data_IF_997431674559
#
_entry.id   IF_997431674559
#
_cell.length_a   1.000
_cell.length_b   1.000
_cell.length_c   1.000
_cell.angle_alpha   90.00
_cell.angle_beta   90.00
_cell.angle_gamma   90.00
#
_symmetry.space_group_name_H-M   'P 1'
#
loop_
_entity.id
_entity.type
_entity.pdbx_description
1 polymer ?
#
# COMPACT_ATOMS: atom_id res chain seq x y z
N UNK A 1 40.69 -5.33 3.23
CA UNK A 1 39.49 -4.62 2.30
C UNK A 1 39.60 -3.65 3.06
N UNK A 2 39.22 -2.48 2.05
CA UNK A 2 39.36 -1.05 2.45
C UNK A 2 38.76 -0.11 3.19
N UNK A 3 38.50 0.12 4.17
CA UNK A 3 37.50 1.31 5.03
C UNK A 3 36.61 2.28 4.57
N UNK A 4 36.85 2.33 3.13
CA UNK A 4 36.22 3.53 2.27
C UNK A 4 34.77 2.90 1.89
N UNK A 5 35.04 1.72 2.20
CA UNK A 5 33.34 1.47 1.27
C UNK A 5 32.11 1.32 2.24
N UNK A 6 32.49 1.42 3.42
CA UNK A 6 31.61 1.64 4.45
C UNK A 6 30.41 2.48 4.36
N UNK A 7 31.17 4.12 4.10
CA UNK A 7 30.43 5.01 4.25
C UNK A 7 29.12 4.70 2.93
N UNK A 8 29.23 4.59 1.73
CA UNK A 8 28.34 4.73 0.82
C UNK A 8 27.59 3.55 0.62
N UNK A 9 27.51 2.71 1.92
CA UNK A 9 26.37 1.39 1.53
C UNK A 9 25.10 2.06 2.37
N UNK A 10 25.43 2.95 3.41
CA UNK A 10 24.21 3.11 3.93
C UNK A 10 23.00 3.98 3.78
N UNK A 11 23.61 4.61 2.07
CA UNK A 11 22.72 5.22 1.59
C UNK A 11 22.10 4.81 0.01
N UNK A 12 21.78 3.43 0.15
CA UNK A 12 22.09 2.72 -1.05
C UNK A 12 21.25 1.59 -0.34
N UNK A 13 19.81 0.89 -0.96
CA UNK A 13 19.35 -0.71 -0.79
C UNK A 13 19.65 -1.37 -1.72
N UNK A 14 20.08 -2.61 -1.47
CA UNK A 14 20.46 -3.44 -2.42
C UNK A 14 19.40 -4.37 -2.64
N UNK A 15 18.47 -4.44 -3.59
CA UNK A 15 17.05 -4.92 -3.77
C UNK A 15 17.39 -5.66 -4.89
N UNK A 16 17.14 -7.05 -5.62
CA UNK A 16 17.05 -7.52 -6.47
C UNK A 16 16.20 -6.92 -7.86
N UNK A 17 17.06 -7.31 -8.53
CA UNK A 17 16.80 -6.73 -10.49
C UNK A 17 15.17 -7.25 -10.82
N UNK A 18 14.78 -8.22 -9.78
CA UNK A 18 13.33 -8.87 -9.94
C UNK A 18 12.16 -7.88 -9.11
N UNK A 19 12.46 -7.07 -8.74
CA UNK A 19 11.48 -6.59 -7.54
C UNK A 19 10.59 -5.95 -8.62
N UNK A 20 9.63 -5.92 -8.40
CA UNK A 20 7.96 -5.72 -8.87
C UNK A 20 7.68 -4.17 -8.14
N UNK A 21 7.46 -2.95 -8.96
CA UNK A 21 7.19 -1.74 -8.94
C UNK A 21 6.11 -1.55 -9.04
N UNK A 22 4.97 -1.16 -8.78
CA UNK A 22 3.97 -0.63 -8.69
C UNK A 22 3.35 1.24 -8.03
N UNK A 23 2.89 1.43 -8.81
CA UNK A 23 2.27 2.85 -8.51
C UNK A 23 0.48 2.84 -9.08
N UNK A 24 0.01 3.65 -8.31
CA UNK A 24 -1.44 3.97 -8.30
C UNK A 24 -1.95 5.48 -7.71
N UNK A 25 -2.85 5.84 -7.90
CA UNK A 25 -3.28 7.18 -7.54
C UNK A 25 -4.70 6.78 -7.36
N UNK A 26 -5.68 6.96 -5.99
CA UNK A 26 -6.29 6.83 -5.59
C UNK A 26 -7.08 8.62 -5.48
N UNK A 27 -8.28 9.04 -6.05
CA UNK A 27 -8.94 10.40 -5.98
C UNK A 27 -10.09 10.32 -5.12
N UNK A 28 -10.32 10.41 -4.37
CA UNK A 28 -11.83 10.38 -3.25
C UNK A 28 -12.28 11.61 -3.19
N UNK A 29 -13.74 11.55 -3.11
CA UNK A 29 -14.29 12.94 -2.77
C UNK A 29 -15.91 12.41 -1.84
N UNK A 30 -16.53 13.16 -1.19
CA UNK A 30 -17.66 12.94 -0.59
C UNK A 30 -19.06 13.05 -1.61
N UNK A 31 -20.12 11.93 -1.48
CA UNK A 31 -20.67 12.36 -2.30
C UNK A 31 -22.16 12.98 -1.56
N UNK A 32 -21.78 14.12 -1.32
CA UNK A 32 -22.98 15.15 -1.09
C UNK A 32 -24.12 15.55 -1.73
N UNK A 33 -25.23 15.73 -0.59
CA UNK A 33 -26.60 15.54 -1.02
C UNK A 33 -26.52 16.63 -2.44
N UNK A 34 -25.55 18.00 -2.00
CA UNK A 34 -25.26 19.29 -3.09
C UNK A 34 -25.42 18.14 -4.58
N UNK A 35 -24.53 17.50 -4.57
CA UNK A 35 -24.40 16.81 -5.88
C UNK A 35 -25.16 16.04 -6.55
N UNK A 36 -25.77 15.13 -5.57
CA UNK A 36 -27.33 15.37 -6.23
C UNK A 36 -28.22 15.52 -6.50
N UNK A 37 -28.29 16.82 -5.84
CA UNK A 37 -29.46 17.68 -6.23
C UNK A 37 -29.00 18.60 -7.73
N UNK A 38 -27.53 19.27 -7.82
CA UNK A 38 -26.91 19.98 -8.57
C UNK A 38 -27.27 18.99 -10.12
N UNK A 39 -26.93 17.52 -10.05
CA UNK A 39 -27.34 16.47 -10.98
C UNK A 39 -28.55 16.61 -11.57
N UNK A 40 -29.20 16.48 -10.93
CA UNK A 40 -30.81 16.67 -10.94
C UNK A 40 -31.94 17.17 -11.10
N UNK A 41 -31.11 18.68 -10.92
CA UNK A 41 -31.46 19.94 -11.93
C UNK A 41 -31.02 19.93 -13.39
N UNK A 42 -29.53 19.72 -13.46
CA UNK A 42 -29.12 19.54 -15.04
C UNK A 42 -29.97 18.62 -15.92
N UNK A 43 -29.85 17.32 -15.47
CA UNK A 43 -30.96 16.17 -16.37
C UNK A 43 -32.15 16.46 -16.29
N UNK A 44 -32.96 17.24 -15.57
CA UNK A 44 -34.53 17.84 -15.72
C UNK A 44 -35.26 16.27 -15.15
N UNK A 45 -36.42 16.94 -14.15
CA UNK A 45 -37.09 16.15 -13.33
C UNK A 45 -37.73 14.75 -13.89
N UNK A 46 -37.40 14.49 -15.08
CA UNK A 46 -38.25 13.43 -15.72
C UNK A 46 -37.89 11.71 -16.08
N UNK A 47 -36.73 11.46 -15.25
CA UNK A 47 -36.76 10.48 -14.72
C UNK A 47 -36.92 9.75 -13.58
N UNK A 48 -37.24 8.98 -13.49
CA UNK A 48 -37.52 8.65 -11.82
C UNK A 48 -36.45 7.39 -11.65
N UNK A 49 -35.47 8.39 -10.93
CA UNK A 49 -33.98 7.75 -10.91
C UNK A 49 -34.47 6.99 -10.46
N UNK A 50 -32.82 5.45 -11.13
CA UNK A 50 -32.84 4.61 -10.77
C UNK A 50 -31.69 4.91 -9.58
N UNK A 51 -32.16 5.35 -8.76
CA UNK A 51 -31.37 5.75 -7.16
C UNK A 51 -30.11 6.48 -7.25
N UNK A 52 -29.24 6.04 -8.01
CA UNK A 52 -27.61 6.86 -8.18
C UNK A 52 -27.15 6.29 -9.39
N UNK A 53 -27.19 5.33 -10.24
CA UNK A 53 -27.19 4.67 -10.91
C UNK A 53 -26.47 5.74 -12.44
N UNK A 54 -27.71 6.46 -12.61
CA UNK A 54 -27.39 7.61 -13.57
C UNK A 54 -26.66 8.26 -13.21
N UNK A 55 -26.41 9.11 -12.00
CA UNK A 55 -25.34 10.08 -11.93
C UNK A 55 -23.87 9.49 -11.54
N UNK A 56 -23.80 8.26 -11.12
CA UNK A 56 -22.64 7.17 -11.40
C UNK A 56 -22.18 7.28 -12.60
N UNK A 57 -23.13 6.36 -13.53
CA UNK A 57 -22.36 6.74 -14.73
C UNK A 57 -22.30 8.00 -15.89
N UNK A 58 -22.93 9.02 -15.52
CA UNK A 58 -22.36 10.17 -15.98
C UNK A 58 -21.06 10.50 -15.32
N UNK A 59 -20.69 10.86 -14.29
CA UNK A 59 -19.57 10.71 -13.82
C UNK A 59 -18.34 9.52 -14.66
N UNK A 60 -18.35 8.21 -14.54
CA UNK A 60 -17.80 7.19 -14.86
C UNK A 60 -17.76 7.80 -16.81
N UNK A 61 -18.28 8.34 -17.11
CA UNK A 61 -17.97 8.51 -18.78
C UNK A 61 -17.16 9.51 -19.00
N UNK A 62 -17.40 10.56 -18.27
CA UNK A 62 -16.77 11.87 -18.33
C UNK A 62 -15.32 11.48 -17.78
N UNK A 63 -15.00 10.47 -16.65
CA UNK A 63 -13.89 10.07 -16.43
C UNK A 63 -13.22 9.53 -17.56
N UNK A 64 -13.77 8.43 -18.66
CA UNK A 64 -13.30 7.50 -19.54
C UNK A 64 -13.09 8.52 -20.58
N UNK A 65 -13.94 9.34 -21.06
CA UNK A 65 -13.56 10.31 -21.84
C UNK A 65 -12.22 11.27 -21.75
N UNK A 66 -12.44 12.04 -20.56
CA UNK A 66 -10.77 12.44 -20.11
C UNK A 66 -9.98 11.43 -19.99
N UNK A 67 -10.04 10.11 -19.29
CA UNK A 67 -8.75 9.29 -19.35
C UNK A 67 -8.29 9.33 -20.69
N UNK A 68 -8.71 9.24 -21.50
CA UNK A 68 -8.30 8.88 -23.11
C UNK A 68 -8.07 9.76 -23.81
N UNK A 69 -8.51 11.15 -23.42
CA UNK A 69 -7.63 12.47 -23.47
C UNK A 69 -6.22 12.59 -23.22
N UNK A 70 -6.27 12.38 -21.93
CA UNK A 70 -4.89 12.23 -21.32
C UNK A 70 -4.18 11.07 -21.28
N UNK A 71 -4.45 10.19 -21.94
CA UNK A 71 -3.93 8.98 -22.37
C UNK A 71 -3.56 8.15 -20.75
N UNK A 72 -4.69 7.65 -20.04
CA UNK A 72 -4.18 7.36 -19.38
C UNK A 72 -5.05 6.14 -19.26
N UNK A 73 -4.69 5.50 -19.79
CA UNK A 73 -4.84 3.68 -20.16
C UNK A 73 -5.73 2.87 -19.00
N UNK A 74 -5.51 2.90 -17.63
CA UNK A 74 -5.76 2.27 -16.98
C UNK A 74 -6.65 3.11 -15.55
N UNK A 75 -8.08 3.30 -15.75
CA UNK A 75 -9.13 4.30 -14.71
C UNK A 75 -9.88 3.27 -14.56
N UNK A 76 -10.47 3.32 -13.35
CA UNK A 76 -11.35 2.76 -12.62
C UNK A 76 -12.09 3.76 -11.79
N UNK A 77 -13.27 3.66 -11.86
CA UNK A 77 -14.71 4.42 -11.10
C UNK A 77 -15.70 3.52 -10.10
N UNK A 78 -15.02 3.85 -8.95
CA UNK A 78 -15.23 2.50 -7.72
C UNK A 78 -16.47 3.26 -7.02
N UNK A 79 -17.74 3.18 -6.59
CA UNK A 79 -18.46 3.83 -5.47
C UNK A 79 -19.58 2.97 -4.69
N UNK A 80 -18.94 2.54 -3.84
CA UNK A 80 -19.82 1.20 -3.24
C UNK A 80 -19.01 1.07 -1.70
N UNK A 81 -18.22 1.91 -1.63
CA UNK A 81 -17.27 2.13 -0.42
C UNK A 81 -16.02 1.09 -0.09
N UNK A 82 -15.93 0.31 -1.20
CA UNK A 82 -14.96 -1.02 -1.13
C UNK A 82 -13.71 -0.21 -0.64
N UNK A 83 -12.09 -0.59 -0.30
CA UNK A 83 -11.00 0.15 -0.32
C UNK A 83 -10.10 -0.54 -1.57
N UNK A 84 -10.00 0.39 -2.41
CA UNK A 84 -9.32 -0.12 -3.06
C UNK A 84 -8.01 -0.46 -2.66
N UNK A 85 -7.04 -1.74 -3.46
CA UNK A 85 -5.80 -2.51 -3.24
C UNK A 85 -5.30 -2.50 -4.64
N UNK A 86 -3.94 -2.42 -4.78
CA UNK A 86 -2.83 -2.54 -5.93
C UNK A 86 -1.92 -3.92 -5.53
N UNK A 87 -1.98 -4.87 -6.58
CA UNK A 87 -0.29 -5.45 -6.57
C UNK A 87 -0.14 -6.01 -7.69
N UNK A 88 0.73 -5.81 -8.22
CA UNK A 88 1.33 -6.75 -9.32
C UNK A 88 0.89 -8.61 -9.16
N UNK A 89 1.07 -8.74 -10.67
CA UNK A 89 0.80 -9.80 -11.37
C UNK A 89 0.68 -10.44 -12.69
N UNK A 90 0.96 -11.25 -13.49
CA UNK A 90 1.66 -11.09 -14.56
C UNK A 90 0.27 -11.66 -14.89
N UNK A 91 -1.10 -11.88 -14.04
CA UNK A 91 -2.31 -11.89 -14.76
C UNK A 91 -3.18 -11.11 -14.25
N UNK A 92 -4.08 -10.34 -15.32
CA UNK A 92 -4.80 -9.76 -14.72
C UNK A 92 -6.22 -10.11 -14.10
N UNK A 93 -6.64 -10.00 -12.50
CA UNK A 93 -7.64 -10.18 -11.77
C UNK A 93 -8.41 -9.22 -11.13
N UNK A 94 -8.92 -9.18 -10.75
CA UNK A 94 -10.10 -8.58 -9.98
C UNK A 94 -10.79 -9.22 -9.06
N UNK A 95 -10.39 -8.95 -7.59
CA UNK A 95 -11.28 -9.97 -6.87
C UNK A 95 -11.79 -8.86 -5.72
N UNK A 96 -13.07 -9.26 -5.38
CA UNK A 96 -13.95 -8.38 -4.45
C UNK A 96 -13.84 -9.14 -3.20
N UNK A 97 -14.43 -8.80 -1.84
CA UNK A 97 -14.78 -8.87 -0.77
C UNK A 97 -15.78 -7.99 -0.34
N UNK A 98 -16.27 -8.00 1.03
CA UNK A 98 -17.21 -7.39 1.57
C UNK A 98 -16.25 -5.74 1.65
N UNK A 99 -15.70 -5.76 1.64
CA UNK A 99 -14.45 -4.44 2.34
C UNK A 99 -13.40 -3.88 1.64
N UNK A 100 -12.88 -4.89 0.18
CA UNK A 100 -12.17 -4.33 -0.75
C UNK A 100 -12.51 -4.70 -1.91
N UNK A 101 -11.59 -4.32 -3.18
CA UNK A 101 -11.20 -4.65 -4.25
C UNK A 101 -9.75 -4.59 -4.56
N UNK A 102 -9.37 -6.17 -4.64
CA UNK A 102 -7.95 -6.29 -5.25
C UNK A 102 -7.85 -6.49 -6.40
N UNK A 103 -6.49 -5.45 -6.94
CA UNK A 103 -6.76 -5.18 -8.44
C UNK A 103 -5.23 -5.94 -8.83
N UNK A 104 -5.46 -6.71 -9.26
CA UNK A 104 -4.05 -7.44 -10.13
C UNK A 104 -3.34 -7.21 -11.27
N UNK A 105 -2.69 -6.26 -11.61
CA UNK A 105 -1.94 -6.42 -13.27
C UNK A 105 -0.58 -5.77 -13.09
N UNK A 106 -0.21 -5.91 -14.61
CA UNK A 106 1.34 -6.04 -15.05
C UNK A 106 0.86 -4.43 -15.49
N UNK A 107 2.11 -3.40 -15.11
CA UNK A 107 1.97 -2.55 -15.35
C UNK A 107 2.60 -1.93 -16.67
N UNK A 108 3.37 -3.21 -17.39
CA UNK A 108 3.92 -3.27 -18.99
C UNK A 108 2.94 -3.50 -20.04
N UNK A 109 1.82 -4.30 -19.69
CA UNK A 109 0.75 -4.24 -20.89
C UNK A 109 -0.37 -4.57 -20.68
N UNK A 110 -1.34 -4.73 -19.47
CA UNK A 110 -2.34 -4.53 -18.77
C UNK A 110 -3.02 -3.32 -18.74
N UNK A 111 -4.52 -3.14 -19.62
CA UNK A 111 -4.66 -1.73 -20.05
C UNK A 111 -6.53 -2.57 -19.37
N UNK A 112 -6.84 -1.11 -18.57
CA UNK A 112 -8.21 -1.76 -17.39
C UNK A 112 -9.27 0.06 -17.10
N UNK A 113 -10.12 -0.12 -17.83
CA UNK A 113 -11.53 0.67 -18.06
C UNK A 113 -12.28 -0.13 -17.34
N UNK A 114 -13.14 0.50 -16.09
CA UNK A 114 -14.07 -0.36 -15.27
C UNK A 114 -14.90 0.70 -14.20
N UNK A 115 -15.78 0.53 -14.29
CA UNK A 115 -17.10 0.97 -12.96
C UNK A 115 -17.61 -0.33 -11.71
N UNK A 116 -16.98 0.15 -10.64
CA UNK A 116 -17.78 -0.91 -9.51
C UNK A 116 -18.73 0.11 -8.90
N UNK A 117 -19.95 0.28 -9.32
CA UNK A 117 -21.24 0.62 -8.45
C UNK A 117 -22.70 -0.32 -8.33
N UNK A 118 -23.01 0.17 -7.14
CA UNK A 118 -24.34 -0.58 -7.19
C UNK A 118 -25.55 0.15 -7.21
N UNK A 119 -26.43 0.40 -8.46
CA UNK A 119 -27.52 1.59 -8.92
C UNK A 119 -28.29 2.11 -7.85
N UNK A 120 -28.79 0.93 -7.02
CA UNK A 120 -29.60 1.53 -5.65
C UNK A 120 -28.85 1.61 -4.19
N UNK A 121 -26.98 1.36 -3.94
CA UNK A 121 -26.65 2.24 -3.17
C UNK A 121 -25.83 3.44 -3.54
N UNK A 122 -26.35 4.31 -2.37
CA UNK A 122 -25.65 5.54 -2.12
C UNK A 122 -23.90 5.28 -1.24
N UNK A 123 -23.26 5.63 -2.43
CA UNK A 123 -21.55 5.52 -1.95
C UNK A 123 -21.82 6.51 -0.90
N UNK A 124 -20.89 6.19 0.09
CA UNK A 124 -20.43 7.91 1.14
C UNK A 124 -19.41 8.52 0.44
N UNK A 125 -18.75 7.55 -0.08
CA UNK A 125 -17.50 8.46 -1.36
C UNK A 125 -17.76 7.70 -2.85
N UNK A 126 -17.06 8.65 -3.37
CA UNK A 126 -16.83 8.13 -4.64
C UNK A 126 -15.10 7.96 -5.14
N UNK A 127 -14.54 7.47 -5.30
CA UNK A 127 -12.82 6.65 -5.32
C UNK A 127 -12.93 6.69 -6.50
N UNK A 128 -12.01 6.89 -7.27
CA UNK A 128 -11.20 7.06 -8.70
C UNK A 128 -9.69 6.89 -8.81
N UNK A 129 -10.13 5.50 -8.94
CA UNK A 129 -8.32 4.63 -9.31
C UNK A 129 -7.71 4.71 -10.54
N UNK A 130 -6.42 5.37 -10.07
CA UNK A 130 -5.68 5.71 -11.74
C UNK A 130 -3.86 4.63 -11.77
N UNK A 131 -3.81 3.63 -12.10
CA UNK A 131 -3.09 2.46 -12.24
C UNK A 131 -1.76 2.77 -12.69
N UNK A 132 -0.53 3.31 -12.70
CA UNK A 132 0.33 3.59 -13.54
C UNK A 132 0.94 2.23 -14.76
N UNK A 133 1.34 2.95 -15.97
CA UNK A 133 1.74 1.98 -17.06
C UNK A 133 2.82 2.52 -17.78
N UNK A 134 3.53 1.27 -18.10
CA UNK A 134 4.87 1.15 -19.05
C UNK A 134 6.05 0.48 -17.80
N UNK A 135 7.63 0.66 -18.31
CA UNK A 135 8.62 -0.44 -17.20
C UNK A 135 9.03 0.42 -16.77
N UNK A 136 9.02 1.69 -16.63
CA UNK A 136 9.77 2.47 -15.82
C UNK A 136 9.01 3.64 -15.04
N UNK A 137 8.09 2.45 -14.18
CA UNK A 137 7.23 3.14 -13.17
C UNK A 137 7.14 4.95 -12.02
N UNK A 138 8.67 3.59 -11.79
CA UNK A 138 9.05 4.80 -10.73
C UNK A 138 9.86 5.86 -10.87
N UNK A 139 10.08 6.20 -11.94
CA UNK A 139 10.89 7.39 -12.82
C UNK A 139 9.60 8.27 -12.91
N UNK A 140 8.94 7.54 -13.85
CA UNK A 140 7.75 8.45 -14.48
C UNK A 140 6.15 8.65 -13.57
N UNK A 141 7.01 8.79 -12.15
CA UNK A 141 5.84 8.55 -11.01
C UNK A 141 5.34 10.19 -10.83
N UNK A 142 6.37 11.31 -10.87
CA UNK A 142 5.92 12.27 -10.85
C UNK A 142 5.29 13.11 -12.11
N UNK A 143 5.65 12.34 -13.61
CA UNK A 143 4.86 12.92 -14.61
C UNK A 143 3.20 12.45 -14.71
N UNK A 144 3.11 11.12 -14.27
CA UNK A 144 2.15 10.79 -14.18
C UNK A 144 0.87 11.25 -13.13
N UNK A 145 1.45 11.40 -11.77
CA UNK A 145 0.93 12.37 -10.60
C UNK A 145 0.35 13.46 -11.16
N UNK A 146 1.41 14.20 -12.10
CA UNK A 146 0.92 15.25 -12.46
C UNK A 146 -0.18 15.62 -13.28
N UNK A 147 0.04 14.51 -14.38
CA UNK A 147 -0.85 14.15 -15.56
C UNK A 147 -2.55 14.05 -14.87
N UNK A 148 -2.43 13.45 -13.76
CA UNK A 148 -4.01 13.38 -13.09
C UNK A 148 -4.60 14.08 -12.60
N UNK A 149 -3.60 14.62 -11.58
CA UNK A 149 -3.85 16.58 -11.34
C UNK A 149 -4.64 16.99 -12.17
N UNK A 150 -4.17 17.09 -13.19
CA UNK A 150 -4.67 17.77 -14.39
C UNK A 150 -6.09 17.23 -14.76
N UNK A 151 -5.80 15.99 -14.73
CA UNK A 151 -7.04 15.09 -15.53
C UNK A 151 -8.11 15.58 -14.41
N UNK A 152 -8.02 15.65 -13.52
CA UNK A 152 -9.03 15.93 -11.94
C UNK A 152 -10.05 17.18 -11.95
N UNK A 153 -9.05 18.02 -11.96
CA UNK A 153 -9.37 19.74 -12.20
C UNK A 153 -10.02 19.74 -13.48
N UNK A 154 -9.92 19.48 -14.65
CA UNK A 154 -10.62 19.33 -15.83
C UNK A 154 -11.71 18.30 -15.40
N UNK A 155 -11.51 17.42 -14.89
CA UNK A 155 -13.15 16.20 -15.00
C UNK A 155 -14.21 17.52 -13.49
N UNK A 156 -13.77 17.67 -12.43
CA UNK A 156 -14.34 19.01 -11.88
C UNK A 156 -15.09 20.07 -12.40
N UNK A 157 -14.39 20.55 -13.48
CA UNK A 157 -15.03 21.64 -14.71
C UNK A 157 -15.92 21.29 -15.64
N UNK A 158 -15.65 19.88 -16.06
CA UNK A 158 -16.37 19.75 -17.27
C UNK A 158 -18.15 18.29 -16.56
N UNK A 159 -17.52 18.75 -14.76
CA UNK A 159 -19.24 17.63 -14.46
C UNK A 159 -20.00 19.28 -13.91
N UNK A 160 -19.48 19.90 -13.85
CA UNK A 160 -20.17 21.39 -13.38
C UNK A 160 -21.06 20.66 -12.09
N UNK A 161 -20.55 20.39 -11.30
CA UNK A 161 -21.20 19.28 -9.93
C UNK A 161 -20.90 20.03 -8.81
N UNK A 162 -20.34 21.10 -8.96
CA UNK A 162 -19.60 22.57 -7.70
C UNK A 162 -17.69 22.03 -7.21
N UNK A 163 -17.57 22.29 -6.21
CA UNK A 163 -16.67 21.78 -5.81
C UNK A 163 -16.36 20.02 -5.04
N UNK A 164 -15.76 19.47 -5.90
CA UNK A 164 -15.58 18.15 -5.59
C UNK A 164 -14.52 18.03 -4.44
N UNK A 165 -13.86 18.78 -3.96
CA UNK A 165 -12.58 18.56 -2.90
C UNK A 165 -12.12 17.26 -3.10
N UNK A 166 -11.45 16.82 -3.54
CA UNK A 166 -10.78 15.70 -3.91
C UNK A 166 -9.34 15.28 -2.60
N UNK A 167 -9.67 14.00 -2.55
CA UNK A 167 -8.23 13.58 -1.49
C UNK A 167 -7.56 12.69 -2.21
N UNK A 168 -6.53 13.33 -2.75
CA UNK A 168 -5.61 12.51 -4.11
C UNK A 168 -4.59 12.09 -2.62
N UNK A 169 -4.19 10.51 -2.82
CA UNK A 169 -3.24 9.55 -2.19
C UNK A 169 -2.61 8.51 -3.35
N UNK A 170 -1.33 9.06 -3.13
CA UNK A 170 -0.07 8.36 -3.87
C UNK A 170 0.74 7.53 -3.64
N UNK A 171 0.14 6.35 -4.52
CA UNK A 171 0.35 4.77 -3.56
C UNK A 171 1.57 4.02 -4.08
N UNK A 172 2.80 4.61 -3.96
CA UNK A 172 4.21 4.02 -4.66
C UNK A 172 4.62 2.73 -3.50
N UNK A 173 4.74 1.53 -4.46
CA UNK A 173 5.12 0.41 -3.50
C UNK A 173 6.13 -0.56 -4.38
N UNK A 174 7.54 -1.23 -3.38
CA UNK A 174 8.30 -1.93 -4.55
C UNK A 174 7.49 -3.55 -3.40
N UNK A 175 7.76 -4.48 -4.40
CA UNK A 175 7.41 -6.03 -4.06
C UNK A 175 8.67 -6.77 -4.40
N UNK A 176 9.29 -7.62 -3.64
CA UNK A 176 10.36 -8.77 -3.77
C UNK A 176 10.63 -9.66 -2.71
N UNK A 177 10.96 -10.39 -3.25
CA UNK A 177 11.48 -12.00 -2.28
C UNK A 177 12.32 -11.35 -1.65
N UNK A 178 12.76 -11.46 -0.36
CA UNK A 178 13.62 -11.33 0.61
C UNK A 178 15.16 -12.26 -0.19
N UNK A 179 14.60 -13.42 -0.29
CA UNK A 179 15.85 -14.77 -0.74
C UNK A 179 15.95 -14.94 -1.97
N UNK A 180 14.89 -14.30 -3.30
CA UNK A 180 14.98 -14.38 -4.79
C UNK A 180 16.79 -14.90 -4.73
N UNK A 181 17.84 -14.08 -3.94
CA UNK A 181 19.21 -14.43 -4.52
C UNK A 181 19.99 -15.92 -4.79
N UNK A 182 19.42 -16.49 -2.98
CA UNK A 182 19.66 -17.47 -3.12
C UNK A 182 18.97 -19.00 -3.72
N UNK A 183 17.63 -18.52 -4.52
CA UNK A 183 16.86 -19.57 -4.85
C UNK A 183 17.14 -19.47 -6.30
N UNK A 184 17.11 -18.25 -6.87
CA UNK A 184 17.63 -17.82 -8.42
C UNK A 184 18.43 -17.72 -8.88
N UNK A 185 19.15 -17.32 -7.80
CA UNK A 185 20.74 -16.34 -8.39
C UNK A 185 20.42 -14.77 -8.92
N UNK A 186 19.46 -14.02 -9.16
CA UNK A 186 19.07 -12.90 -9.25
C UNK A 186 19.85 -12.19 -8.70
N UNK A 187 20.91 -11.22 -9.72
CA UNK A 187 21.55 -10.21 -8.71
C UNK A 187 20.89 -8.99 -7.64
N UNK A 188 21.68 -8.38 -7.09
CA UNK A 188 20.98 -7.43 -6.29
C UNK A 188 21.10 -5.14 -7.55
N UNK A 189 20.56 -5.14 -7.46
CA UNK A 189 20.41 -3.65 -7.92
C UNK A 189 20.55 -2.37 -6.75
N UNK A 190 21.75 -1.84 -7.01
CA UNK A 190 22.00 -0.52 -5.66
C UNK A 190 20.51 0.63 -6.32
N UNK A 191 19.62 0.34 -5.17
CA UNK A 191 18.84 2.06 -5.53
C UNK A 191 18.70 3.10 -4.36
N UNK A 192 18.82 4.25 -4.67
CA UNK A 192 18.38 5.34 -4.24
C UNK A 192 16.60 5.60 -3.68
N UNK A 193 16.34 4.92 -2.07
CA UNK A 193 15.04 5.39 -2.35
C UNK A 193 14.55 6.60 -1.22
N UNK A 194 14.93 7.59 -2.43
CA UNK A 194 14.07 9.17 -1.79
C UNK A 194 13.26 9.23 -2.03
N UNK A 195 12.81 10.02 -0.69
CA UNK A 195 11.62 10.86 -0.55
C UNK A 195 10.80 10.91 -1.32
N UNK A 196 9.23 11.27 -1.74
CA UNK A 196 8.27 11.09 -3.42
C UNK A 196 8.51 12.84 -3.23
N UNK A 197 8.42 13.84 -2.37
CA UNK A 197 8.63 14.97 -2.64
C UNK A 197 9.92 15.18 -3.25
N UNK A 198 10.94 14.41 -2.86
CA UNK A 198 12.23 15.19 -3.57
C UNK A 198 12.42 14.37 -4.98
N UNK A 199 11.90 13.30 -5.04
CA UNK A 199 11.72 13.12 -6.71
C UNK A 199 10.85 14.01 -7.64
N UNK A 200 9.60 14.55 -7.01
CA UNK A 200 9.11 15.20 -7.77
C UNK A 200 9.59 16.46 -8.50
N UNK A 201 10.02 16.80 -7.27
CA UNK A 201 10.36 18.39 -7.46
C UNK A 201 11.52 17.96 -8.48
N UNK A 202 12.53 17.56 -8.44
CA UNK A 202 13.64 17.15 -9.47
C UNK A 202 12.84 16.72 -10.56
N UNK A 203 11.43 16.55 -10.80
CA UNK A 203 11.28 16.38 -12.46
C UNK A 203 10.00 17.87 -12.53
N UNK A 204 9.92 18.89 -11.56
CA UNK A 204 9.81 19.66 -11.86
C UNK A 204 8.10 20.19 -11.14
N UNK A 205 7.93 18.87 -10.17
CA UNK A 205 6.15 18.85 -9.75
C UNK A 205 6.24 19.00 -7.99
N UNK A 206 5.69 19.68 -8.03
CA UNK A 206 5.34 20.95 -6.92
C UNK A 206 4.63 20.01 -6.18
N UNK A 207 4.67 19.49 -4.50
CA UNK A 207 3.25 18.76 -3.77
C UNK A 207 3.38 20.04 -3.01
N UNK A 208 1.63 20.10 -2.67
CA UNK A 208 1.16 20.81 -1.27
C UNK A 208 2.10 20.90 0.15
N UNK A 209 2.40 21.77 0.45
CA UNK A 209 2.72 22.21 1.90
C UNK A 209 2.12 21.36 3.07
N UNK A 210 1.01 20.99 2.78
CA UNK A 210 -0.01 20.54 3.73
C UNK A 210 -0.08 18.62 3.70
N UNK A 211 0.89 18.44 2.58
CA UNK A 211 0.55 16.46 2.23
C UNK A 211 1.42 16.26 3.82
N UNK A 212 0.70 15.06 3.90
CA UNK A 212 0.70 13.56 4.48
C UNK A 212 2.24 12.66 4.02
N UNK A 213 3.01 12.35 4.41
CA UNK A 213 3.97 11.96 4.09
C UNK A 213 4.47 10.64 4.80
N UNK A 214 3.77 8.77 4.64
CA UNK A 214 4.45 7.73 5.20
C UNK A 214 5.31 6.57 4.35
N UNK A 215 5.69 6.56 5.22
CA UNK A 215 6.53 5.50 4.42
C UNK A 215 6.86 3.96 5.55
N UNK A 216 6.68 2.84 5.09
CA UNK A 216 6.43 1.54 6.17
C UNK A 216 6.71 0.46 5.10
N UNK A 217 7.69 -0.49 5.87
CA UNK A 217 7.35 -1.96 4.83
C UNK A 217 6.19 -2.93 5.75
N UNK A 218 5.85 -4.27 5.04
CA UNK A 218 5.30 -4.81 5.09
C UNK A 218 5.92 -6.20 4.73
N UNK A 219 6.52 -7.19 5.53
CA UNK A 219 7.35 -8.14 5.91
C UNK A 219 5.86 -9.74 5.62
N UNK A 220 5.73 -10.74 4.74
CA UNK A 220 5.02 -11.49 4.70
C UNK A 220 5.66 -12.73 4.75
N UNK A 221 5.45 -13.27 6.22
CA UNK A 221 6.44 -14.60 6.44
C UNK A 221 5.27 -16.02 6.27
N UNK A 222 5.74 -16.55 5.45
CA UNK A 222 4.35 -18.43 5.00
C UNK A 222 4.94 -18.82 6.77
N UNK A 223 3.79 -19.50 6.87
CA UNK A 223 3.81 -20.50 8.22
C UNK A 223 3.68 -22.01 7.25
N UNK A 224 5.13 -22.31 7.10
CA UNK A 224 5.10 -23.89 6.82
C UNK A 224 5.35 -24.73 7.98
N UNK A 225 5.35 -25.91 7.26
CA UNK A 225 5.14 -26.85 8.71
C UNK A 225 6.37 -27.60 9.48
N UNK A 226 7.89 -26.94 8.35
CA UNK A 226 8.79 -26.41 9.83
C UNK A 226 8.82 -25.49 10.02
N UNK A 227 8.63 -24.54 10.83
CA UNK A 227 8.25 -23.62 11.58
C UNK A 227 7.38 -24.09 12.81
N UNK A 228 5.99 -24.45 12.22
CA UNK A 228 4.94 -24.67 12.92
C UNK A 228 5.89 -26.38 13.91
N UNK A 229 6.92 -27.28 13.24
CA UNK A 229 7.20 -28.39 13.98
C UNK A 229 8.56 -28.12 14.69
N UNK A 230 8.75 -26.43 14.89
CA UNK A 230 9.57 -25.94 15.76
C UNK A 230 8.84 -25.70 17.54
N UNK A 231 7.85 -25.45 17.70
CA UNK A 231 6.74 -25.23 18.52
C UNK A 231 6.20 -26.61 18.79
N UNK A 232 6.10 -26.59 20.58
CA UNK A 232 5.44 -27.24 21.67
C UNK A 232 3.96 -27.43 21.04
N UNK A 233 3.12 -27.73 20.13
CA UNK A 233 1.67 -27.56 19.94
C UNK A 233 1.09 -28.88 20.77
N UNK A 234 0.31 -28.19 21.51
CA UNK A 234 -1.05 -29.09 22.14
C UNK A 234 -2.48 -28.49 21.56
N UNK A 235 -2.54 -29.50 20.54
CA UNK A 235 -4.43 -29.58 19.75
C UNK A 235 -5.23 -29.28 20.86
N UNK A 236 -5.26 -30.10 21.82
CA UNK A 236 -6.52 -30.50 22.92
C UNK A 236 -6.35 -29.19 23.93
N UNK A 237 -5.48 -28.00 23.71
CA UNK A 237 -5.39 -26.94 24.70
C UNK A 237 -6.16 -26.11 24.13
N UNK A 238 -6.65 -24.89 25.10
CA UNK A 238 -7.71 -23.51 24.40
C UNK A 238 -7.12 -22.81 23.70
N UNK A 239 -5.65 -22.66 23.44
CA UNK A 239 -4.82 -21.64 22.67
C UNK A 239 -3.60 -23.01 21.82
N UNK A 240 -4.03 -23.35 21.00
CA UNK A 240 -2.99 -24.18 20.83
C UNK A 240 -1.60 -23.82 19.99
N UNK A 241 -1.83 -23.06 19.28
CA UNK A 241 -0.74 -21.86 18.52
C UNK A 241 -0.07 -21.30 19.41
N UNK A 242 -0.51 -20.69 21.05
CA UNK A 242 0.10 -19.82 21.15
C UNK A 242 1.92 -20.15 21.25
N UNK A 243 2.44 -21.17 21.82
CA UNK A 243 3.75 -21.36 21.74
C UNK A 243 4.56 -20.51 20.66
N UNK A 244 3.63 -21.05 19.58
CA UNK A 244 4.58 -20.62 18.14
C UNK A 244 4.74 -19.37 17.86
N UNK A 245 3.25 -18.90 18.02
CA UNK A 245 3.22 -16.91 17.93
C UNK A 245 4.74 -16.13 19.34
N UNK A 246 4.48 -17.03 20.70
CA UNK A 246 5.45 -16.70 21.10
C UNK A 246 6.86 -16.51 20.69
N UNK A 247 6.90 -17.94 20.37
CA UNK A 247 8.50 -18.05 19.88
C UNK A 247 8.97 -17.21 18.26
N UNK A 248 7.60 -16.84 17.85
CA UNK A 248 8.30 -16.08 16.65
C UNK A 248 8.47 -14.67 16.86
N UNK A 249 7.50 -13.89 17.96
CA UNK A 249 7.08 -13.18 18.66
C UNK A 249 8.54 -12.47 19.44
N UNK A 250 9.42 -13.63 19.69
CA UNK A 250 10.29 -13.84 20.91
C UNK A 250 11.87 -13.32 19.40
N UNK A 251 11.75 -13.68 19.02
CA UNK A 251 12.70 -13.74 17.65
C UNK A 251 12.81 -12.90 16.60
N UNK A 252 11.29 -11.92 16.62
CA UNK A 252 11.01 -10.51 16.17
C UNK A 252 11.38 -9.42 17.31
N UNK A 253 10.99 -9.05 18.03
CA UNK A 253 11.54 -8.84 19.35
C UNK A 253 13.02 -8.19 19.25
N UNK A 254 13.24 -9.62 19.62
CA UNK A 254 14.70 -9.39 19.54
C UNK A 254 15.69 -8.84 18.34
N UNK A 255 15.23 -9.27 16.85
CA UNK A 255 15.94 -8.55 15.62
C UNK A 255 15.79 -7.04 15.67
N UNK A 256 14.32 -6.75 16.08
CA UNK A 256 14.02 -5.58 16.28
C UNK A 256 15.03 -4.50 16.97
N UNK A 257 14.75 -4.85 18.12
CA UNK A 257 15.92 -4.40 19.06
C UNK A 257 17.34 -4.29 18.28
N UNK A 258 17.62 -5.44 18.16
CA UNK A 258 19.19 -5.34 17.77
C UNK A 258 19.64 -4.34 16.49
N UNK A 259 18.47 -4.34 15.80
CA UNK A 259 19.07 -3.52 14.46
C UNK A 259 18.21 -1.76 14.47
N UNK A 260 17.71 -1.65 15.87
CA UNK A 260 17.14 0.08 16.48
C UNK A 260 15.66 -0.22 15.30
N UNK A 261 15.06 -1.01 15.08
CA UNK A 261 13.69 -0.80 14.75
C UNK A 261 12.46 -0.93 15.92
N UNK A 262 12.51 0.70 16.30
CA UNK A 262 11.71 0.46 17.50
C UNK A 262 9.92 0.75 16.81
N UNK A 263 10.09 0.92 15.97
CA UNK A 263 8.46 0.79 15.26
C UNK A 263 7.85 0.04 14.67
N UNK A 264 6.96 -0.72 14.90
CA UNK A 264 6.52 -2.19 14.10
C UNK A 264 5.56 -2.56 14.64
N UNK A 265 4.70 -3.78 13.72
CA UNK A 265 3.81 -4.71 14.68
C UNK A 265 3.96 -6.21 14.01
N UNK A 266 3.78 -6.96 14.50
CA UNK A 266 3.92 -8.48 14.02
C UNK A 266 2.52 -8.22 14.23
N UNK A 267 1.36 -9.02 13.09
CA UNK A 267 0.05 -9.24 13.29
C UNK A 267 0.06 -10.92 12.02
N UNK A 268 -0.53 -11.73 13.29
CA UNK A 268 -0.68 -13.15 13.13
C UNK A 268 -2.57 -14.03 13.51
N UNK A 269 -3.59 -12.81 13.03
CA UNK A 269 -4.64 -13.35 13.13
C UNK A 269 -5.22 -13.51 12.22
N UNK A 270 -4.95 -13.47 10.80
CA UNK A 270 -5.66 -14.02 10.33
C UNK A 270 -6.07 -12.67 9.42
N UNK A 271 -5.98 -11.72 9.54
CA UNK A 271 -6.40 -9.78 9.49
C UNK A 271 -5.00 -9.87 8.56
N UNK A 272 -5.39 -8.93 7.38
CA UNK A 272 -4.59 -8.15 6.40
C UNK A 272 -4.41 -6.75 7.38
N UNK A 273 -3.15 -6.43 7.43
CA UNK A 273 -2.68 -4.96 8.00
C UNK A 273 -2.76 -4.13 7.20
N UNK A 274 -3.42 -3.05 7.60
CA UNK A 274 -3.68 -1.55 6.60
C UNK A 274 -3.16 -0.85 7.57
N UNK A 275 -1.62 -0.17 7.28
CA UNK A 275 -1.28 1.26 7.48
C UNK A 275 -1.57 2.31 7.00
N UNK A 276 -2.20 3.34 8.01
CA UNK A 276 -2.66 5.31 7.91
C UNK A 276 -2.17 5.61 8.75
N UNK A 277 -2.34 7.03 8.28
CA UNK A 277 -1.30 8.08 9.20
C UNK A 277 -2.77 8.12 10.44
N UNK A 278 -2.54 8.37 11.55
CA UNK A 278 -3.36 8.75 12.48
C UNK A 278 -2.57 9.78 13.46
N UNK A 279 -3.50 10.22 14.36
CA UNK A 279 -2.62 11.34 15.41
C UNK A 279 -2.04 10.32 16.53
N UNK A 280 -2.90 9.52 16.73
CA UNK A 280 -3.08 8.64 17.93
C UNK A 280 -2.79 7.50 17.37
N UNK A 281 -1.62 6.76 17.95
CA UNK A 281 -1.77 5.41 17.43
C UNK A 281 -3.02 4.53 18.05
N UNK A 282 -3.28 4.02 16.83
CA UNK A 282 -4.37 2.66 17.46
C UNK A 282 -4.29 1.69 16.44
N UNK A 283 -5.21 0.30 17.15
CA UNK A 283 -5.10 -0.61 16.70
C UNK A 283 -6.69 -1.27 16.65
N UNK A 284 -7.33 -1.12 15.41
CA UNK A 284 -8.90 -1.55 15.74
C UNK A 284 -8.79 -2.63 14.26
N UNK A 285 -9.90 -3.46 14.44
CA UNK A 285 -10.34 -4.96 13.71
C UNK A 285 -11.46 -4.25 12.77
N UNK A 286 -11.66 -4.33 11.62
CA UNK A 286 -12.99 -4.03 10.92
C UNK A 286 -12.71 -5.12 10.06
N UNK A 287 -13.64 -6.07 10.42
CA UNK A 287 -14.17 -7.19 9.48
C UNK A 287 -12.61 -8.09 9.59
N UNK A 288 -12.34 -7.87 7.94
CA UNK A 288 -10.68 -8.92 7.37
C UNK A 288 -10.03 -8.10 7.48
N UNK A 289 -9.77 -6.78 8.46
CA UNK A 289 -8.99 -5.71 7.95
C UNK A 289 -8.28 -5.35 9.31
N UNK A 290 -7.04 -5.48 9.65
CA UNK A 290 -6.05 -5.10 10.90
C UNK A 290 -5.87 -3.66 10.44
N UNK A 291 -6.36 -2.38 10.85
CA UNK A 291 -6.03 -0.94 11.15
C UNK A 291 -5.21 -0.48 11.87
N UNK A 292 -3.89 -0.23 11.35
CA UNK A 292 -2.90 0.28 12.06
C UNK A 292 -2.66 1.87 12.01
N UNK A 293 -2.82 2.55 13.09
CA UNK A 293 -3.10 3.82 12.99
C UNK A 293 -1.44 4.60 13.50
N UNK A 294 -0.54 5.02 12.66
CA UNK A 294 1.04 5.46 13.20
C UNK A 294 0.42 6.95 12.71
N UNK A 295 1.80 7.64 13.86
CA UNK A 295 2.33 9.14 13.50
C UNK A 295 3.53 9.22 13.57
N UNK A 296 4.43 9.53 12.04
CA UNK A 296 5.39 9.36 11.84
C UNK A 296 6.44 10.24 12.69
N UNK A 297 5.47 11.78 12.77
CA UNK A 297 5.86 12.71 14.10
C UNK A 297 5.78 12.25 15.28
N UNK A 298 5.24 11.51 15.98
CA UNK A 298 5.63 11.18 17.31
C UNK A 298 6.62 10.44 17.57
N UNK A 299 7.44 10.32 18.89
CA UNK A 299 8.17 9.09 19.35
C UNK A 299 7.83 7.39 18.85
N UNK A 300 8.47 6.79 18.40
CA UNK A 300 8.39 5.15 18.95
C UNK A 300 7.61 4.92 20.06
N UNK A 301 6.64 3.81 19.71
CA UNK A 301 6.16 3.65 21.00
C UNK A 301 6.14 1.80 21.17
N UNK A 302 7.33 1.49 20.17
CA UNK A 302 7.72 -0.02 20.19
C UNK A 302 7.13 -0.37 19.56
N UNK A 303 7.40 -2.15 19.98
CA UNK A 303 7.07 -3.41 18.91
C UNK A 303 5.89 -4.00 19.62
N UNK A 304 4.20 -3.92 18.87
CA UNK A 304 3.37 -4.50 19.10
C UNK A 304 3.18 -6.02 18.76
N UNK A 305 2.57 -7.12 19.47
CA UNK A 305 2.28 -7.85 18.71
C UNK A 305 0.60 -8.34 19.22
N UNK A 306 -0.17 -8.75 18.06
CA UNK A 306 -0.94 -9.44 17.79
C UNK A 306 -1.22 -10.50 17.17
N UNK A 307 -1.66 -11.92 17.94
CA UNK A 307 -2.09 -12.71 17.06
C UNK A 307 -3.23 -13.30 17.71
N UNK A 308 -4.12 -14.42 16.99
CA UNK A 308 -5.07 -15.25 17.44
C UNK A 308 -4.70 -16.88 17.60
N UNK A 309 -4.54 -17.13 18.88
CA UNK A 309 -4.03 -18.30 19.45
C UNK A 309 -4.74 -19.76 19.00
N UNK A 310 -5.95 -19.50 18.70
CA UNK A 310 -6.68 -20.64 18.27
C UNK A 310 -6.77 -20.75 16.90
N UNK A 311 -6.38 -20.20 16.20
CA UNK A 311 -6.24 -20.53 14.54
C UNK A 311 -4.80 -20.26 13.98
N UNK A 312 -4.18 -20.99 13.25
CA UNK A 312 -3.13 -21.35 12.68
C UNK A 312 -3.16 -20.48 11.55
N UNK A 313 -2.67 -19.37 10.82
CA UNK A 313 -2.52 -18.48 10.21
C UNK A 313 -1.45 -18.85 9.01
N UNK A 314 -2.00 -18.84 7.56
CA UNK A 314 -1.15 -18.88 6.52
C UNK A 314 0.36 -18.03 6.24
N UNK A 315 0.01 -16.55 7.00
CA UNK A 315 1.04 -15.91 6.72
C UNK A 315 1.02 -14.79 7.93
N UNK A 316 1.92 -14.99 8.43
CA UNK A 316 2.63 -13.83 9.20
C UNK A 316 3.19 -12.60 9.17
N UNK A 317 2.48 -11.22 9.42
CA UNK A 317 2.69 -10.08 9.01
C UNK A 317 3.41 -9.37 9.96
N UNK A 318 4.58 -9.17 9.67
CA UNK A 318 5.31 -7.78 10.15
C UNK A 318 5.47 -6.40 9.32
N UNK A 319 5.04 -5.57 10.46
CA UNK A 319 4.77 -4.03 9.98
C UNK A 319 6.09 -3.30 10.64
N UNK A 320 6.85 -2.65 9.62
CA UNK A 320 7.93 -1.11 10.38
C UNK A 320 7.38 -0.11 9.72
N UNK A 321 7.20 0.87 10.15
CA UNK A 321 7.41 2.24 10.08
C UNK A 321 7.83 2.98 10.41
N UNK A 322 8.14 3.83 9.27
CA UNK A 322 9.17 4.43 8.98
C UNK A 322 9.04 6.40 10.34
N UNK A 323 9.78 6.61 10.94
CA UNK A 323 9.75 7.89 12.02
C UNK A 323 10.03 8.98 11.42
N UNK A 324 10.27 10.28 11.64
CA UNK A 324 10.98 11.51 11.39
C UNK A 324 12.34 11.14 11.09
N UNK A 325 13.02 10.47 11.66
CA UNK A 325 14.37 10.10 11.53
C UNK A 325 14.72 9.22 10.92
N UNK A 326 14.06 8.75 10.21
CA UNK A 326 14.23 7.65 8.74
C UNK A 326 13.43 8.52 7.86
N UNK A 327 13.32 9.75 7.74
CA UNK A 327 12.90 10.32 6.78
C UNK A 327 13.78 11.45 6.16
N UNK A 328 14.85 11.52 6.29
CA UNK A 328 15.76 12.50 5.94
C UNK A 328 16.45 12.18 4.69
N UNK A 329 16.85 12.43 3.38
CA UNK A 329 16.93 11.99 2.49
C UNK A 329 18.69 11.23 2.61
N UNK A 330 18.43 9.93 2.07
CA UNK A 330 18.71 8.54 2.27
C UNK A 330 18.55 7.78 3.12
N UNK A 331 17.89 8.17 3.99
CA UNK A 331 17.52 7.66 5.22
C UNK A 331 16.43 6.41 5.25
N UNK A 332 15.92 6.12 3.88
CA UNK A 332 15.14 5.26 3.29
C UNK A 332 15.72 4.17 3.25
N UNK A 333 16.79 4.13 2.55
CA UNK A 333 17.78 2.89 1.97
C UNK A 333 18.41 2.55 3.27
N UNK A 334 18.69 3.46 4.25
CA UNK A 334 18.96 2.88 5.33
C UNK A 334 17.79 2.21 6.36
N UNK A 335 17.03 2.50 6.42
CA UNK A 335 15.87 2.12 7.58
C UNK A 335 15.28 0.60 6.67
N UNK A 336 15.17 0.52 4.90
CA UNK A 336 14.90 -0.89 4.66
C UNK A 336 16.08 -2.01 4.42
N UNK A 337 17.06 -1.72 4.45
CA UNK A 337 18.89 -2.23 5.10
C UNK A 337 18.27 -2.52 6.53
N UNK A 338 18.13 -2.14 7.43
CA UNK A 338 18.13 -2.31 8.71
C UNK A 338 16.92 -3.11 9.03
N UNK A 339 16.01 -3.56 8.33
CA UNK A 339 14.94 -4.27 8.00
C UNK A 339 15.20 -5.51 7.70
N UNK A 340 15.51 -5.35 6.81
CA UNK A 340 16.27 -6.58 5.46
C UNK A 340 17.25 -7.46 6.59
N UNK A 341 18.33 -6.82 7.41
CA UNK A 341 19.24 -7.15 8.67
C UNK A 341 18.42 -8.00 9.36
N UNK A 342 17.61 -7.29 9.82
CA UNK A 342 15.94 -7.65 11.17
C UNK A 342 15.81 -9.37 10.71
N UNK A 343 15.08 -9.25 9.55
CA UNK A 343 14.26 -10.59 8.77
C UNK A 343 15.45 -11.63 8.90
N UNK A 344 16.80 -11.35 7.83
CA UNK A 344 17.58 -12.25 7.92
C UNK A 344 18.10 -12.92 9.54
N UNK A 345 18.27 -11.97 10.33
CA UNK A 345 18.42 -12.15 11.72
C UNK A 345 17.55 -13.10 12.41
N UNK A 346 16.34 -12.71 12.28
CA UNK A 346 15.12 -13.65 12.35
C UNK A 346 15.15 -14.89 11.84
N UNK A 347 14.66 -14.79 10.81
CA UNK A 347 14.74 -16.07 9.93
C UNK A 347 15.67 -17.17 9.87
N UNK A 348 17.05 -16.35 10.55
CA UNK A 348 17.93 -17.88 10.73
C UNK A 348 17.83 -18.52 12.42
N UNK A 349 17.44 -18.00 13.07
CA UNK A 349 16.99 -17.95 14.66
C UNK A 349 15.24 -18.90 14.40
N UNK A 350 15.01 -18.65 13.57
CA UNK A 350 13.58 -19.35 12.83
C UNK A 350 13.72 -20.86 12.24
N UNK A 351 15.32 -20.65 12.21
CA UNK A 351 15.71 -22.24 11.18
C UNK A 351 14.71 -22.16 9.96
N UNK A 352 14.45 -20.92 9.01
CA UNK A 352 13.72 -21.27 7.82
C UNK A 352 15.17 -21.15 6.84
N UNK A 353 14.98 -21.91 5.44
CA UNK A 353 15.83 -21.98 4.86
C UNK A 353 15.70 -20.90 3.41
N UNK A 354 16.55 -20.06 3.04
CA UNK A 354 16.39 -19.33 1.92
C UNK A 354 15.66 -19.72 0.90
N UNK A 355 16.19 -20.69 0.67
CA UNK A 355 16.08 -21.95 -0.88
C UNK A 355 14.77 -21.98 -0.96
N UNK A 356 14.27 -22.08 0.20
CA UNK A 356 12.55 -23.01 -0.08
C UNK A 356 11.28 -21.97 0.76
N UNK A 357 11.96 -21.27 1.37
CA UNK A 357 10.63 -20.07 2.05
C UNK A 357 11.13 -18.76 1.54
N UNK A 358 9.46 -18.46 0.97
CA UNK A 358 9.28 -16.82 0.40
C UNK A 358 9.16 -16.10 1.46
N UNK A 359 9.75 -14.96 1.84
CA UNK A 359 9.61 -13.85 2.55
C UNK A 359 9.55 -12.71 1.39
N UNK A 360 8.34 -12.43 1.25
CA UNK A 360 7.89 -11.06 0.56
C UNK A 360 7.70 -10.05 1.41
N UNK A 361 8.86 -9.06 0.76
CA UNK A 361 9.19 -7.56 1.50
C UNK A 361 8.09 -6.84 0.68
N UNK A 362 7.29 -6.10 1.20
CA UNK A 362 7.03 -4.76 0.79
C UNK A 362 7.24 -3.69 1.30
N UNK A 363 7.85 -3.03 0.28
CA UNK A 363 8.00 -1.44 0.83
C UNK A 363 7.39 -0.38 0.44
N UNK A 364 6.78 0.39 1.15
CA UNK A 364 5.43 1.41 0.52
C UNK A 364 5.70 2.80 1.19
N UNK A 365 6.07 3.60 -0.11
CA UNK A 365 6.21 5.06 -0.14
C UNK A 365 4.72 5.45 -0.02
N UNK A 366 3.96 6.21 0.84
CA UNK A 366 2.55 7.27 0.42
C UNK A 366 2.63 8.29 0.90
N UNK A 367 1.61 9.10 0.05
CA UNK A 367 1.68 10.61 0.33
C UNK A 367 -0.08 11.00 -0.44
N UNK A 368 -0.53 11.96 0.61
CA UNK A 368 -2.02 11.89 0.83
C UNK A 368 -1.77 13.71 1.27
N UNK A 369 -2.88 14.17 0.25
CA UNK A 369 -2.95 15.96 0.12
C UNK A 369 -4.60 15.97 -0.10
N UNK A 370 -5.01 17.04 0.14
CA UNK A 370 -6.45 17.85 -0.38
C UNK A 370 -6.14 18.43 -1.73
N UNK A 371 -6.33 18.07 -3.02
CA UNK A 371 -6.30 19.35 -3.98
C UNK A 371 -7.29 20.36 -3.78
N UNK A 372 -6.96 21.51 -4.69
CA UNK A 372 -7.82 22.74 -4.40
C UNK A 372 -7.05 23.11 -5.52
#
# INVERSE_FOLDING_TARGET
MSIIRKRSAAHKAYIPTNVRDNHYLLAEFPLTDRIIDLFSAQEGATTSLNHYGDLYQFIANKLFELSKKYEVSNSLFIANDKLARVRYSQEMHQWQTNQQILFYYNPAYHELQKTFFDASHRAEKITLLFLATGNDIRINAASFHAKITHLLEELEKSLELGELNYRLRDHQHLTYDLFAKAKTGVESKAQKLRTIKVRYASQHVELPVSQRQMTYAIVSLPVKSDLVNLADIDLNSSDPYNPLYAMVTDAFTKAAKRYNLNNGALIANGLIPIVRHSEYETLSRIGELQMLGYNPEMSPCGVISKWDAKALVDNIHLVFVATKENQADSAHAKFLNQIEMAIKSMTSELKMLPEENEVIVRFHQHIAYDLK
#
